data_IF_009200150115
#
_entry.id   IF_009200150115
#
_cell.length_a   1.000
_cell.length_b   1.000
_cell.length_c   1.000
_cell.angle_alpha   90.00
_cell.angle_beta   90.00
_cell.angle_gamma   90.00
#
_symmetry.space_group_name_H-M   'P 1'
#
loop_
_entity.id
_entity.type
_entity.pdbx_description
1 polymer ?
#
# COMPACT_ATOMS: atom_id res chain seq x y z
N UNK A 1 -2.33 54.75 -23.54
CA UNK A 1 -3.52 55.49 -23.17
C UNK A 1 -2.94 56.35 -21.96
N UNK A 2 -1.24 56.64 -22.22
CA UNK A 2 -0.98 57.68 -20.59
C UNK A 2 -0.38 58.84 -22.03
N UNK A 3 -0.05 58.63 -23.14
CA UNK A 3 -0.36 60.26 -23.86
C UNK A 3 -1.03 60.87 -24.67
N UNK A 4 -2.28 60.63 -24.44
CA UNK A 4 -3.69 61.45 -24.94
C UNK A 4 -4.20 61.72 -23.49
N UNK A 5 -3.60 61.48 -22.25
CA UNK A 5 -4.21 62.18 -20.76
C UNK A 5 -2.93 63.30 -20.74
N UNK A 6 -2.12 63.60 -21.41
CA UNK A 6 -1.37 64.26 -21.72
C UNK A 6 -1.33 65.77 -22.41
N UNK A 7 -1.85 65.23 -23.36
CA UNK A 7 -2.36 66.55 -24.29
C UNK A 7 -3.27 67.32 -23.85
N UNK A 8 -4.92 66.50 -23.26
CA UNK A 8 -5.56 67.17 -22.32
C UNK A 8 -5.26 68.35 -21.72
N UNK A 9 -4.39 67.50 -20.41
CA UNK A 9 -3.38 68.46 -19.64
C UNK A 9 -2.41 70.19 -20.53
N UNK A 10 -2.31 69.41 -21.26
CA UNK A 10 -1.37 70.18 -21.90
C UNK A 10 -2.36 71.70 -22.81
N UNK A 11 -3.46 71.69 -23.08
CA UNK A 11 -3.93 72.68 -23.59
C UNK A 11 -5.11 73.11 -22.86
N UNK A 12 -5.30 72.50 -21.24
CA UNK A 12 -6.16 73.73 -20.79
C UNK A 12 -4.95 75.01 -19.59
N UNK A 13 -3.57 74.21 -19.71
CA UNK A 13 -2.53 75.03 -19.03
C UNK A 13 -1.93 75.68 -20.00
N UNK A 14 -2.33 75.81 -21.33
CA UNK A 14 -1.62 76.97 -22.43
C UNK A 14 -2.52 78.45 -22.23
N UNK A 15 -3.80 78.61 -21.47
CA UNK A 15 -4.83 79.64 -21.30
C UNK A 15 -4.13 80.20 -20.04
N UNK A 16 -3.60 79.68 -18.91
CA UNK A 16 -3.24 80.46 -17.87
C UNK A 16 -2.04 81.23 -17.73
N UNK A 17 -1.15 81.59 -18.97
CA UNK A 17 0.40 82.02 -19.03
C UNK A 17 0.01 83.01 -20.23
N UNK A 18 -0.81 84.01 -20.11
CA UNK A 18 -0.30 85.38 -20.64
C UNK A 18 -1.28 86.32 -19.64
N UNK A 19 -1.08 87.21 -18.98
CA UNK A 19 -0.84 88.63 -19.55
C UNK A 19 0.04 89.65 -19.51
N UNK A 20 1.04 90.06 -20.38
CA UNK A 20 1.82 91.06 -20.65
C UNK A 20 1.05 92.38 -21.35
N UNK A 21 0.29 93.19 -21.21
CA UNK A 21 0.53 94.58 -21.48
C UNK A 21 -0.57 95.11 -22.50
N UNK A 22 -1.62 95.18 -21.90
CA UNK A 22 -2.29 96.22 -22.86
C UNK A 22 -2.93 96.76 -21.74
N UNK A 23 -2.04 98.23 -20.77
CA UNK A 23 -2.80 98.72 -20.60
C UNK A 23 -3.10 100.08 -21.43
N UNK A 24 -4.21 100.56 -21.55
CA UNK A 24 -5.35 101.56 -21.87
C UNK A 24 -6.92 101.29 -22.09
N UNK A 25 -7.18 101.98 -20.33
CA UNK A 25 -8.38 102.66 -20.07
C UNK A 25 -9.50 102.30 -21.08
N UNK A 26 -11.03 101.63 -20.41
CA UNK A 26 -11.94 102.00 -20.71
C UNK A 26 -13.34 101.02 -19.86
N UNK A 27 -13.38 101.23 -18.90
CA UNK A 27 -14.27 100.33 -18.10
C UNK A 27 -15.68 100.26 -18.68
N UNK A 28 -16.42 99.61 -18.85
CA UNK A 28 -18.24 99.00 -18.54
C UNK A 28 -18.37 98.15 -18.35
N UNK A 29 -18.83 97.53 -16.96
CA UNK A 29 -19.63 96.94 -17.15
C UNK A 29 -19.69 95.08 -16.73
N UNK A 30 -19.15 94.68 -15.72
CA UNK A 30 -19.63 93.64 -15.00
C UNK A 30 -20.97 93.88 -14.59
N UNK A 31 -21.97 92.83 -15.31
CA UNK A 31 -22.85 91.87 -14.95
C UNK A 31 -22.02 90.46 -14.50
N UNK A 32 -22.50 89.90 -13.14
CA UNK A 32 -22.23 89.15 -12.33
C UNK A 32 -22.58 87.88 -13.39
N UNK A 33 -23.67 87.92 -13.92
CA UNK A 33 -24.17 87.10 -15.07
C UNK A 33 -23.62 86.79 -15.97
N UNK A 34 -22.57 87.36 -16.78
CA UNK A 34 -22.42 86.89 -18.37
C UNK A 34 -20.51 85.94 -18.05
N UNK A 35 -19.98 86.82 -16.97
CA UNK A 35 -18.73 85.68 -16.99
C UNK A 35 -19.38 84.31 -16.31
N UNK A 36 -20.19 84.30 -15.63
CA UNK A 36 -20.67 82.98 -14.88
C UNK A 36 -21.47 82.03 -15.81
N UNK A 37 -22.26 82.82 -17.21
CA UNK A 37 -22.52 81.65 -18.04
C UNK A 37 -21.57 81.55 -19.05
N UNK A 38 -20.29 81.99 -19.15
CA UNK A 38 -19.34 81.57 -20.05
C UNK A 38 -18.39 80.28 -19.48
N UNK A 39 -18.16 80.52 -17.89
CA UNK A 39 -17.85 78.99 -17.10
C UNK A 39 -19.15 78.09 -17.15
N UNK A 40 -19.82 78.50 -17.34
CA UNK A 40 -21.51 77.43 -17.03
C UNK A 40 -21.26 76.19 -18.15
N UNK A 41 -20.62 77.38 -19.76
CA UNK A 41 -21.15 76.59 -20.36
C UNK A 41 -19.56 75.99 -20.91
N UNK A 42 -18.31 76.42 -20.46
CA UNK A 42 -17.28 75.66 -20.36
C UNK A 42 -17.23 74.34 -19.64
N UNK A 43 -17.77 74.67 -18.17
CA UNK A 43 -18.00 73.78 -17.36
C UNK A 43 -18.81 72.42 -18.09
N UNK A 44 -20.00 72.66 -18.81
CA UNK A 44 -21.23 71.51 -19.26
C UNK A 44 -20.48 70.87 -20.34
N UNK A 45 -19.54 71.50 -21.34
CA UNK A 45 -18.72 70.79 -22.17
C UNK A 45 -18.01 69.93 -21.80
N UNK A 46 -17.18 70.46 -20.45
CA UNK A 46 -16.40 70.02 -19.90
C UNK A 46 -17.17 68.44 -19.20
N UNK A 47 -17.80 68.57 -18.81
CA UNK A 47 -18.97 67.54 -17.87
C UNK A 47 -19.49 66.57 -18.94
N UNK A 48 -19.69 67.19 -20.41
CA UNK A 48 -20.41 66.22 -20.94
C UNK A 48 -19.52 65.35 -21.78
N UNK A 49 -18.00 65.83 -22.29
CA UNK A 49 -16.69 65.38 -22.62
C UNK A 49 -16.59 64.15 -21.67
N UNK A 50 -16.32 64.42 -20.16
CA UNK A 50 -16.02 63.79 -19.31
C UNK A 50 -17.29 62.60 -19.13
N UNK A 51 -18.35 62.50 -19.19
CA UNK A 51 -19.87 61.29 -19.08
C UNK A 51 -19.50 60.73 -19.91
N UNK A 52 -18.88 61.22 -21.15
CA UNK A 52 -19.18 60.51 -22.44
C UNK A 52 -17.76 59.15 -22.23
N UNK A 53 -16.53 59.57 -21.76
CA UNK A 53 -15.42 59.14 -21.82
C UNK A 53 -15.42 58.03 -20.45
N UNK A 54 -16.35 58.59 -19.41
CA UNK A 54 -16.15 57.52 -18.20
C UNK A 54 -17.43 56.36 -18.01
N UNK A 55 -18.37 57.14 -18.66
CA UNK A 55 -19.49 55.68 -18.85
C UNK A 55 -19.21 54.16 -18.99
N UNK A 56 -18.08 54.05 -20.26
CA UNK A 56 -17.47 52.75 -20.28
C UNK A 56 -16.67 52.49 -19.40
N UNK A 57 -15.61 52.83 -18.94
CA UNK A 57 -14.65 52.40 -17.83
C UNK A 57 -15.64 52.36 -16.54
N UNK A 58 -16.49 53.52 -16.45
CA UNK A 58 -17.19 52.92 -14.72
C UNK A 58 -17.99 51.80 -14.63
N UNK A 59 -18.93 51.70 -15.70
CA UNK A 59 -19.82 50.41 -16.23
C UNK A 59 -18.80 49.34 -16.13
N UNK A 60 -17.81 48.90 -16.65
CA UNK A 60 -17.25 47.80 -16.71
C UNK A 60 -16.54 47.53 -15.34
N UNK A 61 -15.92 48.40 -14.71
CA UNK A 61 -15.51 48.56 -13.60
C UNK A 61 -16.67 47.48 -12.36
N UNK A 62 -17.66 48.32 -12.23
CA UNK A 62 -18.70 47.77 -11.63
C UNK A 62 -19.26 46.37 -12.04
N UNK A 63 -19.33 46.31 -13.51
CA UNK A 63 -19.57 44.34 -13.65
C UNK A 63 -18.76 43.70 -13.01
N UNK A 64 -17.57 44.16 -13.56
CA UNK A 64 -16.44 43.06 -12.82
C UNK A 64 -16.27 42.66 -11.62
N UNK A 65 -16.28 43.95 -10.83
CA UNK A 65 -16.49 43.72 -9.50
C UNK A 65 -17.30 42.67 -8.69
N UNK A 66 -18.50 43.38 -9.54
CA UNK A 66 -19.97 41.81 -9.52
C UNK A 66 -19.81 40.91 -10.07
N UNK A 67 -19.29 40.38 -11.06
CA UNK A 67 -18.41 39.23 -11.78
C UNK A 67 -17.95 38.43 -11.04
N UNK A 68 -16.76 38.98 -10.40
CA UNK A 68 -15.72 38.56 -9.55
C UNK A 68 -16.31 38.03 -8.11
N UNK A 69 -17.31 39.13 -7.21
CA UNK A 69 -18.05 38.01 -6.33
C UNK A 69 -18.80 37.19 -6.45
N UNK A 70 -19.84 37.40 -7.63
CA UNK A 70 -20.22 35.84 -8.05
C UNK A 70 -19.22 34.72 -8.37
N UNK A 71 -18.27 34.50 -8.99
CA UNK A 71 -17.36 33.87 -9.25
C UNK A 71 -16.67 33.13 -7.80
N UNK A 72 -16.22 34.17 -7.33
CA UNK A 72 -15.99 33.79 -6.35
C UNK A 72 -16.86 33.41 -5.39
N UNK A 73 -17.83 33.58 -4.65
CA UNK A 73 -18.86 32.89 -3.95
C UNK A 73 -19.65 31.65 -5.13
N UNK A 74 -19.56 31.48 -6.33
CA UNK A 74 -19.54 30.05 -6.91
C UNK A 74 -18.63 28.89 -6.47
N UNK A 75 -17.65 29.52 -6.51
CA UNK A 75 -16.24 28.57 -6.46
C UNK A 75 -16.16 27.97 -4.88
N UNK A 76 -16.94 29.08 -4.42
CA UNK A 76 -16.70 28.36 -2.89
C UNK A 76 -17.72 27.40 -1.94
N UNK A 77 -18.71 27.62 -3.00
CA UNK A 77 -19.94 26.65 -2.74
C UNK A 77 -19.74 25.25 -3.45
N UNK A 78 -18.74 25.66 -5.02
CA UNK A 78 -18.13 24.35 -5.41
C UNK A 78 -17.19 23.65 -4.81
N UNK A 79 -16.49 24.33 -4.36
CA UNK A 79 -15.39 23.42 -3.20
C UNK A 79 -15.98 23.22 -1.95
N UNK A 80 -16.91 23.78 -1.16
CA UNK A 80 -17.70 23.12 -0.32
C UNK A 80 -17.89 21.78 -0.67
N UNK A 81 -19.32 21.61 -1.55
CA UNK A 81 -19.81 20.55 -2.24
C UNK A 81 -18.58 19.62 -2.23
N UNK A 82 -17.54 19.91 -3.07
CA UNK A 82 -16.91 18.68 -3.61
C UNK A 82 -16.17 18.39 -2.09
N UNK A 83 -15.71 19.29 -1.75
CA UNK A 83 -15.12 18.73 0.15
C UNK A 83 -15.94 18.23 0.55
N UNK A 84 -17.46 18.33 0.59
CA UNK A 84 -18.56 17.19 1.29
C UNK A 84 -18.88 15.99 0.78
N UNK A 85 -18.60 16.01 -0.40
CA UNK A 85 -18.99 14.74 -1.23
C UNK A 85 -17.88 14.00 -1.14
N UNK A 86 -16.36 14.52 -1.08
CA UNK A 86 -15.03 13.41 -0.92
C UNK A 86 -15.10 13.29 0.73
N UNK A 87 -15.77 13.64 1.62
CA UNK A 87 -15.53 13.64 3.07
C UNK A 87 -16.97 12.58 2.91
N UNK A 88 -17.84 12.50 2.28
CA UNK A 88 -18.41 11.29 2.13
C UNK A 88 -18.26 9.95 1.44
N UNK A 89 -17.76 10.09 0.80
CA UNK A 89 -17.24 8.98 -0.14
C UNK A 89 -15.27 8.40 0.99
N UNK A 90 -14.50 9.25 1.93
CA UNK A 90 -13.92 8.91 2.78
C UNK A 90 -14.57 8.32 3.76
N UNK A 91 -15.88 8.67 4.84
CA UNK A 91 -16.36 8.25 6.03
C UNK A 91 -17.04 6.84 5.18
N UNK A 92 -17.60 6.84 3.85
CA UNK A 92 -18.02 5.61 2.95
C UNK A 92 -17.34 4.54 3.25
N UNK A 93 -15.81 4.68 2.54
CA UNK A 93 -14.57 3.73 2.91
C UNK A 93 -14.39 3.41 3.75
N UNK A 94 -14.12 4.29 4.91
CA UNK A 94 -13.57 3.83 6.37
C UNK A 94 -14.44 3.01 7.13
N UNK A 95 -16.15 3.47 6.96
CA UNK A 95 -16.71 1.96 7.22
C UNK A 95 -16.40 0.47 6.43
N UNK A 96 -16.63 1.16 5.27
CA UNK A 96 -16.38 -0.76 4.77
C UNK A 96 -15.74 -1.14 4.74
N UNK A 97 -13.82 -0.37 5.00
CA UNK A 97 -12.74 -1.24 5.66
C UNK A 97 -12.96 -1.54 7.09
N UNK A 98 -13.06 -0.82 8.01
CA UNK A 98 -13.89 -1.48 9.43
C UNK A 98 -14.79 -2.72 9.60
N UNK A 99 -15.45 -2.65 8.09
CA UNK A 99 -16.38 -4.33 8.13
C UNK A 99 -15.41 -5.74 7.03
N UNK A 100 -14.42 -4.82 6.33
CA UNK A 100 -13.60 -5.85 6.09
C UNK A 100 -12.56 -6.26 6.50
N UNK A 101 -12.21 -6.02 7.52
CA UNK A 101 -10.96 -6.04 8.69
C UNK A 101 -11.69 -6.90 9.61
N UNK A 102 -12.95 -6.80 9.62
CA UNK A 102 -14.11 -7.94 10.30
C UNK A 102 -13.71 -9.22 10.31
N UNK A 103 -14.18 -8.94 9.01
CA UNK A 103 -14.35 -9.89 8.37
C UNK A 103 -13.44 -11.13 7.65
N UNK A 104 -12.16 -10.03 7.15
CA UNK A 104 -10.59 -10.98 6.97
C UNK A 104 -10.34 -11.42 8.72
N UNK A 105 -10.54 -10.90 10.00
CA UNK A 105 -10.39 -11.38 11.06
C UNK A 105 -10.70 -12.66 11.19
N UNK A 106 -11.82 -12.45 11.21
CA UNK A 106 -12.89 -14.19 11.26
C UNK A 106 -12.60 -15.34 10.44
N UNK A 107 -12.07 -14.51 9.06
CA UNK A 107 -11.10 -15.55 7.89
C UNK A 107 -10.36 -16.10 8.76
N UNK A 108 -9.32 -15.22 9.06
CA UNK A 108 -7.83 -15.92 9.70
C UNK A 108 -8.10 -16.46 10.57
N UNK A 109 -9.30 -16.04 11.63
CA UNK A 109 -9.61 -16.92 13.08
C UNK A 109 -9.87 -18.34 12.56
N UNK A 110 -10.15 -18.82 11.08
CA UNK A 110 -11.19 -19.58 11.10
C UNK A 110 -10.33 -20.82 10.15
N UNK A 111 -9.09 -20.17 9.48
CA UNK A 111 -8.13 -20.56 9.14
C UNK A 111 -7.58 -21.36 10.07
N UNK A 112 -6.67 -20.21 10.81
CA UNK A 112 -6.04 -20.62 11.94
C UNK A 112 -6.62 -22.28 12.72
N UNK A 113 -7.91 -22.15 12.93
CA UNK A 113 -8.65 -23.22 13.52
C UNK A 113 -8.68 -24.24 12.67
N UNK A 114 -8.87 -24.56 11.28
CA UNK A 114 -8.83 -25.38 10.43
C UNK A 114 -7.42 -25.93 10.48
N UNK A 115 -6.24 -25.43 10.17
CA UNK A 115 -5.20 -25.67 10.10
C UNK A 115 -4.56 -26.41 11.15
N UNK A 116 -4.32 -25.23 12.37
CA UNK A 116 -4.63 -26.11 13.50
C UNK A 116 -4.93 -27.42 13.84
N UNK A 117 -5.94 -27.92 13.49
CA UNK A 117 -6.99 -28.97 13.69
C UNK A 117 -6.23 -30.11 12.57
N UNK A 118 -5.23 -29.81 11.16
CA UNK A 118 -5.53 -30.52 10.44
C UNK A 118 -3.46 -31.17 10.73
N UNK A 119 -2.57 -29.37 11.49
CA UNK A 119 -1.32 -30.37 11.55
C UNK A 119 -1.87 -31.07 12.83
N UNK A 120 -2.38 -31.04 13.98
CA UNK A 120 -2.82 -32.01 15.21
C UNK A 120 -2.79 -33.61 14.56
N UNK A 121 -4.21 -33.09 13.39
CA UNK A 121 -4.51 -34.55 12.59
C UNK A 121 -3.66 -35.57 12.34
N UNK A 122 -2.51 -34.94 11.33
CA UNK A 122 -1.18 -35.14 10.43
C UNK A 122 0.03 -35.70 11.88
N UNK A 123 -0.19 -34.88 12.49
CA UNK A 123 0.75 -35.74 13.71
C UNK A 123 0.47 -36.59 14.61
N UNK A 124 -0.57 -36.79 14.76
CA UNK A 124 -1.07 -38.12 15.60
C UNK A 124 -1.40 -39.16 14.47
N UNK A 125 -1.49 -39.05 13.14
CA UNK A 125 -0.99 -40.27 11.64
C UNK A 125 0.17 -40.25 11.70
N UNK A 126 1.01 -39.24 11.86
CA UNK A 126 2.91 -39.61 11.52
C UNK A 126 2.93 -40.05 13.07
N UNK A 127 3.00 -40.01 13.98
CA UNK A 127 3.28 -40.47 15.61
C UNK A 127 2.26 -42.03 15.64
N UNK A 128 1.29 -42.24 15.08
CA UNK A 128 0.54 -43.79 15.06
C UNK A 128 1.88 -44.51 13.83
N UNK A 129 1.86 -44.29 12.57
CA UNK A 129 2.89 -44.82 11.68
C UNK A 129 4.26 -45.08 12.37
N UNK A 130 4.42 -43.98 12.77
CA UNK A 130 5.85 -44.12 13.41
C UNK A 130 6.08 -45.18 14.34
N UNK A 131 5.32 -45.08 15.38
CA UNK A 131 5.25 -45.85 16.14
C UNK A 131 5.02 -47.40 15.79
N UNK A 132 4.07 -47.91 14.80
CA UNK A 132 3.81 -48.86 14.20
C UNK A 132 4.96 -49.38 12.94
N UNK A 133 5.62 -48.18 12.68
CA UNK A 133 6.54 -48.84 12.02
C UNK A 133 8.38 -49.49 12.87
N UNK A 134 8.15 -48.98 14.37
CA UNK A 134 9.15 -48.89 15.27
C UNK A 134 9.01 -50.61 16.00
N UNK A 135 8.26 -50.96 15.86
CA UNK A 135 7.26 -52.01 16.68
C UNK A 135 7.49 -52.95 15.64
N UNK A 136 7.58 -53.25 14.35
CA UNK A 136 7.56 -54.27 13.33
C UNK A 136 9.28 -53.83 13.48
N UNK A 137 9.69 -53.03 13.28
CA UNK A 137 11.55 -52.91 13.10
C UNK A 137 12.28 -53.60 14.51
N UNK A 138 11.30 -53.59 15.45
CA UNK A 138 11.93 -53.89 16.67
C UNK A 138 11.90 -55.37 16.89
N UNK A 139 10.71 -55.90 16.19
CA UNK A 139 9.53 -57.26 16.16
C UNK A 139 11.60 -57.86 15.01
N UNK A 140 11.84 -57.81 13.42
CA UNK A 140 12.56 -57.76 13.03
C UNK A 140 14.33 -57.99 13.39
N UNK A 141 14.45 -56.65 14.89
CA UNK A 141 16.00 -56.57 14.95
C UNK A 141 15.85 -58.37 16.17
N UNK A 142 14.62 -58.34 17.01
CA UNK A 142 15.05 -59.03 18.17
C UNK A 142 14.83 -60.42 17.43
N UNK A 143 14.17 -60.97 15.83
CA UNK A 143 14.22 -62.05 15.29
C UNK A 143 15.62 -62.30 15.16
N UNK A 144 16.78 -61.08 14.39
CA UNK A 144 17.70 -61.50 14.32
C UNK A 144 18.67 -61.54 15.14
N UNK A 145 18.29 -61.24 16.40
CA UNK A 145 19.30 -61.68 17.62
C UNK A 145 19.47 -62.75 17.98
N UNK A 146 18.03 -62.90 18.19
CA UNK A 146 17.99 -64.66 18.20
C UNK A 146 18.12 -65.52 17.65
N UNK A 147 18.15 -65.26 16.18
CA UNK A 147 18.81 -66.20 15.30
C UNK A 147 20.65 -65.90 15.32
N UNK A 148 21.50 -64.83 15.98
CA UNK A 148 22.48 -64.89 15.98
C UNK A 148 22.93 -65.28 17.40
N UNK A 149 22.28 -65.15 18.40
CA UNK A 149 22.43 -66.12 19.47
C UNK A 149 22.24 -67.75 19.44
N UNK A 150 21.38 -67.94 18.27
CA UNK A 150 21.13 -69.48 18.62
C UNK A 150 22.45 -70.00 17.59
N UNK A 151 23.02 -69.81 16.61
CA UNK A 151 24.15 -69.47 15.67
C UNK A 151 25.33 -69.56 16.29
N UNK A 152 25.61 -68.70 17.46
CA UNK A 152 26.78 -68.46 18.61
C UNK A 152 26.92 -69.38 19.26
N UNK A 153 25.38 -69.88 19.91
CA UNK A 153 25.51 -71.19 20.90
C UNK A 153 25.60 -72.36 20.09
N UNK A 154 25.35 -72.31 19.10
CA UNK A 154 25.73 -73.54 18.54
C UNK A 154 26.98 -73.98 17.93
N UNK A 155 27.60 -72.81 17.51
CA UNK A 155 28.95 -72.88 17.15
C UNK A 155 30.00 -73.17 18.43
N UNK A 156 29.65 -72.41 19.87
CA UNK A 156 30.13 -72.98 20.77
C UNK A 156 30.23 -74.06 21.44
N UNK A 157 28.89 -75.02 21.05
CA UNK A 157 28.20 -76.29 21.90
C UNK A 157 28.67 -77.21 20.48
N UNK A 158 29.37 -76.96 19.66
CA UNK A 158 30.12 -77.97 18.06
C UNK A 158 31.56 -77.86 18.69
N UNK A 159 31.92 -76.70 19.07
CA UNK A 159 33.57 -76.55 19.54
C UNK A 159 33.45 -77.09 20.77
N UNK A 160 32.94 -76.99 21.70
CA UNK A 160 33.12 -77.71 23.18
C UNK A 160 32.95 -79.63 22.87
N UNK A 161 31.65 -79.96 22.53
CA UNK A 161 31.88 -81.40 21.83
C UNK A 161 32.94 -81.62 21.08
N UNK A 162 33.54 -81.05 20.31
CA UNK A 162 34.79 -81.40 19.36
C UNK A 162 35.74 -81.34 20.16
N UNK A 163 35.99 -80.56 21.53
CA UNK A 163 37.39 -80.72 22.16
C UNK A 163 36.65 -81.76 23.03
N UNK A 164 35.48 -81.67 23.53
CA UNK A 164 35.38 -83.45 24.68
C UNK A 164 35.62 -84.76 24.16
N UNK A 165 35.32 -84.87 22.49
CA UNK A 165 35.63 -85.83 22.15
C UNK A 165 36.96 -86.27 22.08
N UNK A 166 37.84 -85.40 21.35
CA UNK A 166 39.04 -85.31 21.85
C UNK A 166 39.44 -85.75 22.89
N UNK A 167 39.37 -85.35 23.73
CA UNK A 167 40.18 -85.65 25.43
C UNK A 167 39.53 -86.63 25.68
N UNK A 168 38.77 -87.04 25.45
CA UNK A 168 38.01 -89.01 26.03
C UNK A 168 37.71 -90.10 25.24
N UNK A 169 38.59 -89.61 23.86
CA UNK A 169 38.78 -90.23 22.56
C UNK A 169 39.28 -91.95 23.12
N UNK A 170 38.98 -92.97 22.87
CA UNK A 170 39.95 -94.29 23.38
C UNK A 170 40.32 -94.76 21.88
N UNK A 171 41.23 -96.06 21.76
CA UNK A 171 41.45 -96.44 20.90
C UNK A 171 41.21 -97.58 20.00
N UNK A 172 39.98 -98.17 21.26
CA UNK A 172 38.74 -98.82 20.79
C UNK A 172 37.94 -97.98 19.99
N UNK A 173 37.17 -96.99 20.50
CA UNK A 173 36.16 -96.05 19.75
C UNK A 173 36.84 -95.59 18.25
N UNK A 174 38.01 -94.96 17.93
CA UNK A 174 38.71 -94.40 16.81
C UNK A 174 38.13 -96.21 15.90
N UNK A 175 39.27 -97.41 16.22
CA UNK A 175 38.36 -98.90 15.50
C UNK A 175 37.06 -98.65 14.89
N UNK A 176 36.23 -98.65 16.14
CA UNK A 176 34.93 -98.57 15.58
C UNK A 176 34.72 -97.69 14.93
N UNK A 177 34.93 -96.00 14.49
CA UNK A 177 35.07 -95.21 13.61
C UNK A 177 34.76 -95.55 12.44
N UNK A 178 36.24 -96.17 12.16
CA UNK A 178 37.06 -96.79 10.61
C UNK A 178 35.89 -97.32 10.36
N UNK A 179 35.43 -98.47 10.97
CA UNK A 179 33.95 -99.29 10.75
C UNK A 179 33.35 -99.11 10.16
N UNK A 180 32.59 -97.93 10.89
CA UNK A 180 31.25 -97.44 10.66
C UNK A 180 31.68 -96.74 9.27
N UNK A 181 32.55 -95.88 9.02
CA UNK A 181 32.89 -95.57 7.68
C UNK A 181 33.44 -96.06 6.50
N UNK A 182 33.68 -97.44 6.79
CA UNK A 182 33.66 -98.50 5.80
C UNK A 182 32.66 -99.15 5.35
N UNK A 183 31.60 -99.40 6.21
CA UNK A 183 30.34 -99.68 6.10
C UNK A 183 29.12 -99.02 5.65
N UNK A 184 29.26 -97.56 5.82
CA UNK A 184 28.53 -96.54 5.13
C UNK A 184 28.96 -96.51 3.59
N UNK A 185 30.00 -96.25 3.35
CA UNK A 185 30.23 -96.17 1.99
C UNK A 185 30.31 -97.18 1.29
N UNK A 186 30.15 -98.88 1.87
CA UNK A 186 29.94 -100.14 1.43
C UNK A 186 28.14 -99.68 1.40
N UNK A 187 27.83 -99.26 2.02
CA UNK A 187 26.19 -98.90 1.69
C UNK A 187 25.68 -97.75 0.76
N UNK A 188 26.48 -97.35 -0.07
CA UNK A 188 26.39 -95.79 -0.67
C UNK A 188 26.85 -95.96 -1.94
N UNK A 189 27.84 -97.58 -2.31
CA UNK A 189 27.97 -97.73 -3.29
C UNK A 189 27.52 -98.65 -3.79
#
# INVERSE_FOLDING_TARGET
MRRLLASLYGTSFALVSRPLWAASEGGHGEGPSMALVYWSINFLILAGILLYFLRKPAKDFFASRATLIRTNIQQARDLKANAEKKYAEYEARLKSIEKEMNDLVASLQKDGELERRRIVETATQQVSTLKSNSERMLQQELRKAKEELKREAVNLATELAGELIRKNMTPEDQGRLVEQYLQKMEKLA
#
